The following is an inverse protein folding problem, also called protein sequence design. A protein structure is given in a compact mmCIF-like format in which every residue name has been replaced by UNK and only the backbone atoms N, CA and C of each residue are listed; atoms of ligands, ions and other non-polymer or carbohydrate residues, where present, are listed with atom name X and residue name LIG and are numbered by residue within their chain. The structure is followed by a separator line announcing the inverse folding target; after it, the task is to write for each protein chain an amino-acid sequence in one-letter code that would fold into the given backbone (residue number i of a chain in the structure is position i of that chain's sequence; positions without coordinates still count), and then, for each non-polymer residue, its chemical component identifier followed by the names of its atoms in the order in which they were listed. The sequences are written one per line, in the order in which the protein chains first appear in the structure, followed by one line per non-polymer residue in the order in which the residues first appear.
data_IF_057987851799
#
_entry.id   IF_057987851799
#
_cell.length_a   1.000
_cell.length_b   1.000
_cell.length_c   1.000
_cell.angle_alpha   90.00
_cell.angle_beta   90.00
_cell.angle_gamma   90.00
#
_symmetry.space_group_name_H-M   'P 1'
#
loop_
_entity.id
_entity.type
_entity.pdbx_description
1 polymer ?
#
# COMPACT_ATOMS: atom_id res chain seq x y z
N UNK A 1 3.48 17.60 1.41
CA UNK A 1 4.00 15.84 -0.04
C UNK A 1 2.68 15.96 -0.51
N UNK A 2 2.65 15.97 -1.88
CA UNK A 2 1.62 15.58 -2.59
C UNK A 2 1.88 13.91 -2.80
N UNK A 3 -0.01 13.92 -2.96
CA UNK A 3 -0.26 12.44 -3.13
C UNK A 3 -0.70 11.78 -4.48
N UNK A 4 -0.35 10.60 -4.86
CA UNK A 4 -0.99 10.33 -6.31
C UNK A 4 -1.63 9.16 -5.99
N UNK A 5 -2.72 8.77 -7.04
CA UNK A 5 -3.06 7.64 -6.85
C UNK A 5 -2.40 6.44 -7.93
N UNK A 6 -2.09 5.31 -6.62
CA UNK A 6 -0.94 4.13 -8.15
C UNK A 6 -2.32 3.17 -8.17
N UNK A 7 -2.42 2.38 -9.56
CA UNK A 7 -3.21 1.81 -9.87
C UNK A 7 -2.49 0.29 -10.57
N UNK A 8 -3.03 -0.54 -9.65
CA UNK A 8 -2.25 -2.38 -10.64
C UNK A 8 -3.27 -3.08 -10.89
N UNK A 9 -2.96 -3.96 -11.71
CA UNK A 9 -4.07 -4.59 -12.37
C UNK A 9 -4.11 -6.17 -11.48
N UNK A 10 -5.18 -6.36 -10.82
CA UNK A 10 -5.85 -7.53 -9.83
C UNK A 10 -6.57 -8.80 -10.24
N UNK A 11 -6.86 -10.23 -9.80
CA UNK A 11 -7.88 -10.69 -10.33
C UNK A 11 -8.88 -10.46 -9.71
N UNK A 12 -10.33 -9.87 -10.15
CA UNK A 12 -11.69 -9.21 -9.59
C UNK A 12 -12.16 -10.37 -8.11
N UNK A 13 -11.99 -11.44 -8.87
CA UNK A 13 -12.69 -12.03 -7.68
C UNK A 13 -11.63 -12.25 -6.38
N UNK A 14 -10.56 -12.60 -6.79
CA UNK A 14 -9.57 -12.18 -5.50
C UNK A 14 -9.77 -11.27 -4.67
N UNK A 15 -9.96 -10.27 -5.30
CA UNK A 15 -10.30 -8.32 -4.33
C UNK A 15 -11.38 -8.68 -3.91
N UNK A 16 -12.32 -9.20 -4.10
CA UNK A 16 -13.46 -9.05 -4.15
C UNK A 16 -13.41 -9.78 -2.90
N UNK A 17 -13.23 -11.18 -2.75
CA UNK A 17 -13.26 -12.00 -1.74
C UNK A 17 -12.36 -11.49 -0.51
N UNK A 18 -10.76 -10.90 -0.92
CA UNK A 18 -10.20 -10.13 0.29
C UNK A 18 -11.08 -9.29 0.80
N UNK A 19 -11.62 -8.34 0.28
CA UNK A 19 -12.44 -7.09 0.93
C UNK A 19 -13.12 -7.78 1.57
N UNK A 20 -13.98 -8.43 1.18
CA UNK A 20 -15.03 -9.28 2.31
C UNK A 20 -14.39 -9.33 3.61
N UNK A 21 -13.40 -10.04 3.52
CA UNK A 21 -12.54 -11.14 4.67
C UNK A 21 -11.81 -9.51 5.11
N UNK A 22 -11.48 -9.10 4.66
CA UNK A 22 -10.72 -7.22 5.59
C UNK A 22 -11.88 -6.64 6.21
N UNK A 23 -13.07 -6.73 5.47
CA UNK A 23 -14.06 -5.71 6.23
C UNK A 23 -14.27 -6.34 7.70
N UNK A 24 -14.36 -7.57 7.48
CA UNK A 24 -14.75 -8.44 8.81
C UNK A 24 -14.06 -8.43 9.89
N UNK A 25 -12.81 -7.75 9.74
CA UNK A 25 -11.62 -7.65 10.74
C UNK A 25 -11.46 -6.11 11.00
N UNK A 26 -12.47 -5.07 10.42
CA UNK A 26 -12.50 -4.16 10.65
C UNK A 26 -11.31 -3.56 9.52
N UNK A 27 -10.77 -3.59 8.28
CA UNK A 27 -9.83 -3.56 7.81
C UNK A 27 -10.03 -2.75 6.47
N UNK A 28 -9.80 -1.78 5.60
CA UNK A 28 -9.99 -1.11 4.68
C UNK A 28 -8.93 -1.86 3.72
N UNK A 29 -9.30 -2.17 2.28
CA UNK A 29 -7.89 -3.04 1.34
C UNK A 29 -6.99 -1.20 1.37
N UNK A 30 -7.71 -0.04 1.31
CA UNK A 30 -6.76 0.98 0.59
C UNK A 30 -5.75 0.97 1.33
N UNK A 31 -5.77 1.14 2.52
CA UNK A 31 -5.21 1.29 3.89
C UNK A 31 -4.21 0.59 4.04
N UNK A 32 -4.52 -1.08 3.71
CA UNK A 32 -3.41 -2.60 3.89
C UNK A 32 -2.21 -1.68 2.47
N UNK A 33 -2.64 -1.60 1.49
CA UNK A 33 -2.17 -1.77 0.10
C UNK A 33 -0.94 -0.22 0.53
N UNK A 34 -1.33 0.85 1.15
CA UNK A 34 -0.38 2.11 1.67
C UNK A 34 0.59 1.15 2.80
N UNK A 35 0.05 0.70 3.74
CA UNK A 35 1.14 -0.35 4.26
C UNK A 35 2.05 -0.85 3.96
N UNK A 36 1.30 -1.80 2.88
CA UNK A 36 2.37 -2.50 1.73
C UNK A 36 2.95 -1.46 1.63
N UNK A 37 3.33 -0.56 0.56
CA UNK A 37 3.84 0.26 -0.46
C UNK A 37 4.71 0.75 0.41
N UNK A 38 4.78 1.18 1.41
CA UNK A 38 5.92 1.50 2.86
C UNK A 38 6.43 1.13 3.11
N UNK A 39 6.07 -0.41 3.71
CA UNK A 39 6.94 -1.58 3.70
C UNK A 39 7.90 -2.04 2.56
N UNK A 40 7.60 -1.64 1.08
CA UNK A 40 8.57 -1.98 0.27
C UNK A 40 9.46 -0.83 -0.09
N UNK A 41 8.76 0.21 0.39
CA UNK A 41 9.92 1.59 0.36
C UNK A 41 10.81 1.60 1.33
N UNK A 42 10.83 1.17 2.43
CA UNK A 42 11.76 0.89 3.72
C UNK A 42 12.08 0.28 3.07
N UNK A 43 12.25 -0.97 2.73
CA UNK A 43 13.04 -2.37 2.38
C UNK A 43 14.01 -1.85 1.11
N UNK A 44 13.38 -1.36 0.15
CA UNK A 44 14.14 -1.23 -1.11
C UNK A 44 14.86 0.08 -1.17
N UNK A 45 14.22 0.99 -0.75
CA UNK A 45 15.38 2.30 -0.71
C UNK A 45 16.05 2.75 0.77
N UNK A 46 17.07 2.79 0.33
CA UNK A 46 18.25 3.52 1.65
C UNK A 46 17.94 4.28 2.70
N UNK A 47 18.27 4.41 3.36
CA UNK A 47 18.20 5.62 4.27
C UNK A 47 18.17 7.34 3.78
N UNK A 48 19.71 7.01 3.56
CA UNK A 48 20.28 8.48 2.62
C UNK A 48 19.40 8.91 1.52
N UNK A 49 18.60 8.11 0.84
CA UNK A 49 18.01 8.52 -0.23
C UNK A 49 16.40 9.23 0.72
N UNK A 50 15.94 8.46 2.02
CA UNK A 50 14.70 8.69 2.41
C UNK A 50 15.13 10.12 3.21
N UNK A 51 16.25 9.85 3.70
CA UNK A 51 16.29 11.61 4.26
C UNK A 51 16.49 12.42 3.75
N UNK A 52 16.98 12.49 1.66
CA UNK A 52 16.76 13.11 1.36
C UNK A 52 15.24 13.80 0.22
N UNK A 53 14.60 12.78 0.21
CA UNK A 53 13.62 12.51 -0.34
C UNK A 53 12.63 13.41 1.03
N UNK A 54 12.85 13.24 2.25
CA UNK A 54 11.67 13.56 3.04
C UNK A 54 12.32 14.96 3.69
N UNK A 55 13.43 15.93 2.87
CA UNK A 55 13.69 17.28 2.88
C UNK A 55 12.94 17.93 2.07
#
# INVERSE_FOLDING_TARGET
MKKISVSVSYDEEKLSTLRLYLEQKGMQVEDELTKSLDTLYAKNVPAGVREFLNM
#
